data_IF_549902864281
#
_entry.id   IF_549902864281
#
_cell.length_a   1.000
_cell.length_b   1.000
_cell.length_c   1.000
_cell.angle_alpha   90.00
_cell.angle_beta   90.00
_cell.angle_gamma   90.00
#
_symmetry.space_group_name_H-M   'P 1'
#
loop_
_entity.id
_entity.type
_entity.pdbx_description
1 polymer ?
#
# COMPACT_ATOMS: atom_id res chain seq x y z
N UNK A 1 -18.18 -14.91 17.20
CA UNK A 1 -16.77 -14.98 16.99
C UNK A 1 -16.49 -15.61 15.48
N UNK A 2 -16.97 -17.01 14.85
CA UNK A 2 -16.45 -17.56 13.88
C UNK A 2 -16.87 -16.85 12.64
N UNK A 3 -17.92 -16.06 12.58
CA UNK A 3 -18.36 -14.87 11.53
C UNK A 3 -17.39 -13.87 11.07
N UNK A 4 -16.58 -13.21 12.01
CA UNK A 4 -15.82 -12.20 12.35
C UNK A 4 -14.81 -12.71 11.25
N UNK A 5 -13.95 -13.73 11.68
CA UNK A 5 -13.07 -14.34 11.87
C UNK A 5 -13.05 -15.04 10.43
N UNK A 6 -13.91 -15.45 9.29
CA UNK A 6 -14.57 -15.72 7.89
C UNK A 6 -14.24 -14.51 6.99
N UNK A 7 -14.76 -13.72 7.62
CA UNK A 7 -15.07 -12.19 7.23
C UNK A 7 -13.46 -11.69 6.83
N UNK A 8 -12.52 -11.37 7.62
CA UNK A 8 -11.47 -11.58 7.46
C UNK A 8 -10.64 -12.11 6.77
N UNK A 9 -10.37 -13.25 6.51
CA UNK A 9 -10.02 -14.42 5.96
C UNK A 9 -10.66 -14.34 4.64
N UNK A 10 -11.71 -14.23 3.99
CA UNK A 10 -12.61 -13.70 2.80
C UNK A 10 -11.91 -12.46 1.92
N UNK A 11 -11.92 -11.29 3.20
CA UNK A 11 -11.25 -9.91 2.39
C UNK A 11 -9.51 -10.50 1.97
N UNK A 12 -8.96 -11.15 2.56
CA UNK A 12 -7.33 -11.21 2.35
C UNK A 12 -7.38 -12.17 1.31
N UNK A 13 -8.37 -13.17 1.19
CA UNK A 13 -8.53 -14.27 -0.17
C UNK A 13 -9.14 -13.54 -1.09
N UNK A 14 -9.66 -12.66 -0.76
CA UNK A 14 -10.16 -11.60 -2.47
C UNK A 14 -9.03 -11.32 -3.07
N UNK A 15 -8.33 -10.85 -2.73
CA UNK A 15 -6.98 -9.92 -2.95
C UNK A 15 -5.39 -10.91 -2.96
N UNK A 16 -6.16 -12.33 -2.28
CA UNK A 16 -5.07 -13.26 -2.57
C UNK A 16 -4.03 -13.55 -1.68
N UNK A 17 -4.15 -12.86 -1.06
CA UNK A 17 -3.12 -12.58 0.50
C UNK A 17 -3.30 -13.81 1.67
N UNK A 18 -2.54 -14.38 1.84
CA UNK A 18 -2.58 -14.96 2.97
C UNK A 18 -2.12 -14.18 4.47
N UNK A 19 -3.03 -14.27 5.22
CA UNK A 19 -2.76 -13.30 6.55
C UNK A 19 -2.12 -14.27 7.64
N UNK A 20 -1.09 -13.59 8.11
CA UNK A 20 -0.47 -13.97 9.48
C UNK A 20 -1.36 -13.65 11.10
N UNK A 21 -0.78 -14.23 11.48
CA UNK A 21 -1.75 -13.51 12.92
C UNK A 21 -1.84 -12.64 13.50
N UNK A 22 -0.68 -11.52 13.29
CA UNK A 22 -1.48 -10.54 13.30
C UNK A 22 -1.66 -9.73 12.73
N UNK A 23 -2.11 -9.75 11.44
CA UNK A 23 -2.85 -9.08 10.48
C UNK A 23 -4.46 -10.09 10.86
N UNK A 24 -4.60 -10.98 11.39
CA UNK A 24 -5.77 -11.35 11.38
C UNK A 24 -6.11 -10.56 12.71
N UNK A 25 -5.43 -10.12 13.57
CA UNK A 25 -5.43 -9.35 15.02
C UNK A 25 -5.89 -7.82 14.42
N UNK A 26 -4.99 -7.38 14.03
CA UNK A 26 -5.21 -6.19 13.44
C UNK A 26 -6.58 -6.10 13.08
N UNK A 27 -7.18 -6.52 11.92
CA UNK A 27 -8.22 -5.89 11.08
C UNK A 27 -9.52 -6.95 11.49
N UNK A 28 -9.40 -7.47 12.77
CA UNK A 28 -10.47 -8.38 13.29
C UNK A 28 -11.33 -7.54 13.79
N UNK A 29 -13.08 -6.85 13.39
CA UNK A 29 -13.79 -5.93 13.66
C UNK A 29 -14.55 -5.91 15.11
N UNK A 30 -14.00 -6.86 15.44
CA UNK A 30 -14.24 -6.92 17.29
C UNK A 30 -13.29 -6.85 17.73
N UNK A 31 -12.90 -5.70 19.12
CA UNK A 31 -12.77 -5.74 20.20
C UNK A 31 -12.29 -7.46 20.66
N UNK A 32 -11.16 -8.08 20.56
CA UNK A 32 -10.74 -9.06 20.87
C UNK A 32 -9.05 -9.06 21.57
N UNK A 33 -8.60 -10.08 22.82
CA UNK A 33 -7.27 -9.89 22.92
C UNK A 33 -6.23 -10.88 22.54
N UNK A 34 -5.01 -10.82 21.81
CA UNK A 34 -4.15 -11.82 21.44
C UNK A 34 -4.44 -13.37 22.23
N UNK A 35 -4.90 -13.81 23.31
CA UNK A 35 -4.89 -14.85 23.69
C UNK A 35 -6.41 -15.55 23.33
N UNK A 36 -7.71 -14.80 23.11
CA UNK A 36 -8.92 -15.70 22.70
C UNK A 36 -8.62 -15.55 21.43
N UNK A 37 -7.68 -14.42 20.18
CA UNK A 37 -7.90 -15.14 19.07
C UNK A 37 -7.34 -15.88 18.72
N UNK A 38 -5.91 -16.49 19.46
CA UNK A 38 -5.50 -17.49 19.80
C UNK A 38 -6.14 -18.75 19.92
N UNK A 39 -6.74 -19.12 20.61
CA UNK A 39 -7.99 -20.30 20.98
C UNK A 39 -8.42 -20.33 20.13
N UNK A 40 -9.52 -19.53 19.54
CA UNK A 40 -10.44 -19.18 18.49
C UNK A 40 -10.04 -19.85 16.98
N UNK A 41 -8.53 -19.45 16.62
CA UNK A 41 -7.74 -20.03 15.73
C UNK A 41 -7.30 -21.85 16.07
N UNK A 42 -6.95 -21.67 17.04
CA UNK A 42 -6.83 -23.28 17.62
C UNK A 42 -8.01 -24.14 17.38
N UNK A 43 -9.06 -23.62 18.19
CA UNK A 43 -10.23 -24.57 17.41
C UNK A 43 -10.38 -24.25 16.34
N UNK A 44 -10.83 -23.70 15.44
CA UNK A 44 -11.12 -23.75 14.13
C UNK A 44 -10.15 -24.54 13.28
N UNK A 45 -8.63 -24.50 13.36
CA UNK A 45 -7.64 -25.48 13.21
C UNK A 45 -8.55 -27.02 13.15
N UNK A 46 -8.46 -27.25 14.65
CA UNK A 46 -9.25 -28.54 15.30
C UNK A 46 -10.51 -28.65 14.42
N UNK A 47 -11.11 -27.75 13.76
CA UNK A 47 -12.77 -28.00 13.57
C UNK A 47 -12.38 -28.04 11.75
N UNK A 48 -11.23 -28.11 11.29
CA UNK A 48 -10.66 -27.81 9.85
C UNK A 48 -11.63 -26.97 9.13
N UNK A 49 -12.09 -25.88 10.24
CA UNK A 49 -12.87 -24.36 9.09
C UNK A 49 -11.86 -24.00 8.39
N UNK A 50 -10.52 -24.14 9.14
CA UNK A 50 -9.59 -23.13 8.86
C UNK A 50 -8.26 -24.03 8.91
N UNK A 51 -7.06 -23.62 7.62
CA UNK A 51 -5.62 -24.21 7.17
C UNK A 51 -5.00 -23.40 7.86
N UNK A 52 -4.12 -24.10 9.21
CA UNK A 52 -2.46 -23.29 9.19
C UNK A 52 -1.81 -23.56 8.47
N UNK A 53 -1.01 -23.24 7.87
CA UNK A 53 0.34 -23.80 7.32
C UNK A 53 1.60 -22.29 7.18
N UNK A 54 2.69 -23.23 7.71
CA UNK A 54 4.18 -22.95 7.49
C UNK A 54 4.62 -22.62 5.65
N UNK A 55 4.13 -23.68 5.11
CA UNK A 55 4.53 -23.98 3.41
C UNK A 55 3.85 -23.02 2.63
N UNK A 56 2.75 -22.35 3.08
CA UNK A 56 1.75 -21.14 2.51
C UNK A 56 2.90 -19.84 2.14
N UNK A 57 4.14 -20.43 2.26
CA UNK A 57 5.47 -19.29 2.28
C UNK A 57 6.49 -20.12 1.18
N UNK A 58 5.97 -21.01 0.40
CA UNK A 58 6.89 -22.11 0.18
C UNK A 58 7.34 -21.51 -1.36
N UNK A 59 6.24 -20.80 -2.00
CA UNK A 59 6.52 -19.44 -3.14
C UNK A 59 7.44 -18.88 -2.63
N UNK A 60 8.68 -19.09 -2.46
CA UNK A 60 9.38 -17.89 -2.36
C UNK A 60 8.88 -16.40 -2.87
N UNK A 61 8.24 -15.87 -1.67
CA UNK A 61 7.70 -14.43 -1.93
C UNK A 61 9.24 -13.53 -2.44
N UNK A 62 8.94 -13.65 -3.72
CA UNK A 62 9.92 -12.63 -4.33
C UNK A 62 10.09 -11.72 -3.78
N UNK A 63 11.26 -11.17 -2.67
CA UNK A 63 11.59 -9.99 -2.01
C UNK A 63 11.50 -9.00 -2.59
N UNK A 64 11.27 -7.74 -3.13
CA UNK A 64 10.80 -6.42 -3.55
C UNK A 64 11.28 -6.18 -4.97
N UNK A 65 12.92 -6.99 -4.55
CA UNK A 65 14.17 -6.91 -5.74
C UNK A 65 14.74 -8.23 -6.09
N UNK A 66 14.27 -9.26 -5.42
CA UNK A 66 14.92 -10.67 -6.08
C UNK A 66 13.44 -11.33 -6.76
N UNK A 67 13.61 -11.41 -7.86
CA UNK A 67 12.62 -12.30 -8.78
C UNK A 67 14.05 -13.83 -9.79
N UNK A 68 15.00 -14.24 -8.75
CA UNK A 68 15.44 -15.49 -9.19
C UNK A 68 15.02 -16.60 -8.62
N UNK A 69 14.54 -17.21 -9.55
CA UNK A 69 14.47 -18.67 -10.07
C UNK A 69 15.94 -19.35 -10.18
N UNK A 70 16.61 -19.92 -9.54
CA UNK A 70 17.56 -20.40 -9.98
C UNK A 70 18.73 -19.77 -11.13
N UNK A 71 19.43 -18.50 -10.66
CA UNK A 71 20.81 -18.21 -10.99
C UNK A 71 20.76 -17.64 -10.08
N UNK A 72 22.66 -17.15 -9.62
CA UNK A 72 23.32 -16.18 -9.17
C UNK A 72 23.47 -16.05 -7.36
N UNK A 73 25.17 -16.09 -7.60
CA UNK A 73 25.54 -15.59 -6.55
C UNK A 73 25.47 -14.93 -5.67
N UNK A 74 25.57 -14.74 -4.13
CA UNK A 74 25.06 -13.65 -3.39
C UNK A 74 26.40 -12.39 -3.18
N UNK A 75 25.91 -11.27 -3.67
CA UNK A 75 26.36 -9.84 -2.88
C UNK A 75 25.02 -9.45 -2.76
N UNK A 76 25.22 -9.48 -0.72
CA UNK A 76 24.83 -8.13 -0.18
C UNK A 76 23.03 -7.56 -0.35
N UNK A 77 22.00 -8.33 0.18
CA UNK A 77 21.12 -8.10 0.87
C UNK A 77 21.13 -6.93 1.44
N UNK A 78 20.01 -6.24 1.36
CA UNK A 78 19.78 -4.77 2.46
C UNK A 78 18.95 -6.22 3.57
N UNK A 79 19.86 -6.05 4.53
CA UNK A 79 19.35 -6.98 5.56
C UNK A 79 18.07 -6.20 6.36
N UNK A 80 17.58 -6.25 5.95
CA UNK A 80 16.05 -6.57 7.18
C UNK A 80 15.82 -7.35 7.79
N UNK A 81 16.51 -7.44 8.94
CA UNK A 81 15.89 -8.59 9.86
C UNK A 81 14.50 -8.93 9.92
N UNK A 82 14.73 -10.12 9.24
CA UNK A 82 13.00 -10.91 9.12
C UNK A 82 13.39 -12.20 10.00
N UNK A 83 13.19 -11.32 11.13
CA UNK A 83 12.83 -12.62 12.44
C UNK A 83 11.52 -13.24 12.39
N UNK A 84 12.18 -14.61 12.77
CA UNK A 84 10.84 -15.54 12.86
C UNK A 84 9.61 -15.95 11.84
N UNK A 85 9.64 -17.05 10.91
CA UNK A 85 8.66 -17.04 10.15
C UNK A 85 7.48 -17.47 10.46
N UNK A 86 5.94 -16.24 10.15
CA UNK A 86 4.98 -16.18 11.01
C UNK A 86 4.35 -16.80 10.69
N UNK A 87 3.58 -18.15 11.16
CA UNK A 87 2.50 -18.69 10.78
C UNK A 87 1.22 -17.86 10.14
N UNK A 88 0.92 -18.68 8.72
CA UNK A 88 -0.16 -18.23 7.97
C UNK A 88 -1.22 -19.45 7.59
N UNK A 89 -3.00 -18.38 7.77
CA UNK A 89 -3.78 -18.86 7.99
C UNK A 89 -4.80 -18.42 6.47
N UNK A 90 -5.87 -19.53 6.34
CA UNK A 90 -6.18 -19.38 5.13
C UNK A 90 -7.84 -19.91 5.38
N UNK A 91 -8.71 -20.01 4.10
CA UNK A 91 -9.48 -21.34 4.25
C UNK A 91 -9.73 -22.26 3.82
N UNK A 92 -10.09 -23.28 4.10
CA UNK A 92 -9.51 -25.04 2.83
C UNK A 92 -9.49 -24.68 1.83
N UNK A 93 -11.22 -23.27 0.89
CA UNK A 93 -11.33 -23.61 -0.06
C UNK A 93 -10.74 -22.52 -1.06
N UNK A 94 -9.52 -21.72 -0.44
CA UNK A 94 -8.92 -20.85 -0.87
C UNK A 94 -7.67 -21.06 -0.82
N UNK A 95 -7.16 -22.15 -0.40
CA UNK A 95 -5.84 -22.84 -0.06
C UNK A 95 -5.11 -23.21 -1.35
N UNK A 96 -6.10 -24.35 -2.27
CA UNK A 96 -6.01 -24.47 -3.66
C UNK A 96 -6.15 -23.25 -4.87
N UNK A 97 -7.16 -22.45 -4.26
CA UNK A 97 -7.44 -21.37 -5.48
C UNK A 97 -6.34 -20.10 -5.35
N UNK A 98 -5.29 -19.78 -3.88
CA UNK A 98 -3.98 -19.13 -4.01
C UNK A 98 -2.87 -19.78 -4.85
N UNK A 99 -3.04 -21.35 -5.09
CA UNK A 99 -2.19 -21.96 -5.58
C UNK A 99 -2.50 -21.80 -7.37
N UNK A 100 -3.60 -21.68 -7.89
CA UNK A 100 -4.05 -21.87 -8.99
C UNK A 100 -3.80 -20.77 -9.81
N UNK A 101 -4.01 -19.47 -8.69
CA UNK A 101 -4.25 -18.32 -9.59
C UNK A 101 -2.61 -17.84 -9.78
N UNK A 102 -1.37 -18.51 -8.84
CA UNK A 102 0.02 -18.16 -9.11
C UNK A 102 0.19 -19.17 -10.13
N UNK A 103 -0.11 -20.34 -10.87
CA UNK A 103 0.34 -21.30 -11.84
C UNK A 103 -1.06 -20.69 -13.16
N UNK A 104 -1.41 -19.78 -13.32
CA UNK A 104 -2.21 -18.95 -14.14
C UNK A 104 -0.98 -17.25 -14.30
N UNK A 105 -0.38 -16.94 -13.76
CA UNK A 105 0.77 -15.84 -13.38
C UNK A 105 1.81 -16.94 -14.62
N UNK A 106 2.34 -17.86 -14.19
CA UNK A 106 3.45 -18.40 -14.23
C UNK A 106 2.79 -19.18 -15.80
N UNK A 107 1.82 -19.56 -15.87
CA UNK A 107 0.81 -19.88 -17.43
C UNK A 107 1.06 -18.54 -18.56
N UNK A 108 0.52 -17.41 -17.87
CA UNK A 108 0.38 -16.27 -18.94
C UNK A 108 1.95 -15.90 -19.15
N UNK A 109 3.03 -15.95 -18.05
CA UNK A 109 4.69 -15.51 -18.45
C UNK A 109 5.17 -16.57 -19.49
N UNK A 110 4.87 -17.94 -19.67
CA UNK A 110 5.04 -19.34 -20.55
C UNK A 110 4.59 -18.45 -21.87
N UNK A 111 3.11 -18.16 -21.81
CA UNK A 111 2.52 -17.97 -22.82
C UNK A 111 3.14 -16.74 -23.80
N UNK A 112 3.25 -16.08 -22.85
CA UNK A 112 4.44 -14.41 -23.53
C UNK A 112 5.43 -14.65 -23.97
N UNK A 113 6.30 -15.90 -23.40
CA UNK A 113 7.50 -16.13 -24.17
C UNK A 113 7.41 -17.41 -24.97
N UNK A 114 6.41 -17.70 -25.01
CA UNK A 114 6.26 -18.76 -26.34
C UNK A 114 6.23 -17.74 -27.83
N UNK A 115 5.71 -16.52 -27.65
CA UNK A 115 5.19 -15.83 -28.42
C UNK A 115 6.55 -15.06 -29.71
N UNK A 116 7.77 -15.74 -29.07
CA UNK A 116 9.06 -15.36 -29.75
C UNK A 116 9.70 -13.77 -29.63
N UNK A 117 9.40 -12.80 -28.58
CA UNK A 117 10.10 -11.94 -28.96
C UNK A 117 10.95 -11.71 -27.47
N UNK A 118 12.13 -10.47 -27.67
CA UNK A 118 13.03 -10.28 -26.75
C UNK A 118 12.95 -10.35 -25.23
N UNK A 119 13.33 -11.72 -24.70
CA UNK A 119 12.82 -12.09 -23.36
C UNK A 119 12.98 -10.78 -22.16
N UNK A 120 13.95 -10.01 -21.89
CA UNK A 120 13.88 -9.09 -21.00
C UNK A 120 12.51 -7.59 -21.76
N UNK A 121 11.90 -7.94 -22.74
CA UNK A 121 11.19 -7.23 -23.19
C UNK A 121 9.41 -8.03 -22.73
N UNK A 122 9.33 -9.30 -22.45
CA UNK A 122 8.34 -10.02 -22.14
C UNK A 122 8.63 -10.53 -20.84
N UNK A 123 9.34 -10.77 -20.55
CA UNK A 123 9.35 -11.77 -19.18
C UNK A 123 9.72 -10.38 -17.50
N UNK A 124 7.96 -10.67 -17.01
CA UNK A 124 8.27 -9.01 -16.07
C UNK A 124 9.16 -9.33 -14.83
N UNK A 125 9.21 -10.66 -14.89
CA UNK A 125 10.41 -10.92 -13.37
C UNK A 125 11.62 -10.06 -13.68
N UNK A 126 12.50 -10.48 -14.89
CA UNK A 126 13.56 -10.23 -15.32
C UNK A 126 13.79 -8.96 -15.25
N UNK A 127 12.24 -8.09 -15.87
CA UNK A 127 12.05 -6.67 -15.94
C UNK A 127 12.15 -5.89 -14.64
N UNK A 128 11.54 -6.57 -13.70
CA UNK A 128 11.14 -6.29 -12.11
C UNK A 128 13.24 -6.37 -11.39
N UNK A 129 13.19 -7.32 -11.63
CA UNK A 129 15.23 -7.38 -11.25
C UNK A 129 15.88 -6.15 -12.16
N UNK A 130 15.81 -5.98 -13.03
CA UNK A 130 16.61 -5.10 -13.92
C UNK A 130 16.49 -3.68 -13.47
N UNK A 131 15.04 -3.70 -12.83
CA UNK A 131 14.64 -1.60 -12.36
C UNK A 131 14.49 -2.10 -11.06
N UNK A 132 14.95 -3.20 -10.27
CA UNK A 132 14.70 -3.09 -8.98
C UNK A 132 16.17 -1.88 -8.01
N UNK A 133 17.04 -1.69 -9.10
CA UNK A 133 18.24 -0.85 -8.36
C UNK A 133 17.98 0.82 -8.83
N UNK A 134 16.98 1.03 -9.79
CA UNK A 134 16.34 2.18 -10.48
C UNK A 134 15.04 2.63 -9.69
N UNK A 135 14.19 1.40 -9.04
CA UNK A 135 13.04 1.74 -8.00
C UNK A 135 13.95 2.13 -6.55
N UNK A 136 15.04 1.59 -6.58
CA UNK A 136 15.25 1.93 -5.03
C UNK A 136 15.98 3.09 -4.92
N UNK A 137 17.05 3.32 -6.21
CA UNK A 137 17.28 5.01 -6.09
C UNK A 137 16.47 5.77 -6.38
N UNK A 138 15.17 5.57 -6.88
CA UNK A 138 13.96 6.46 -7.01
C UNK A 138 13.31 6.54 -5.63
N UNK A 139 13.31 5.63 -4.66
CA UNK A 139 12.50 5.47 -3.48
C UNK A 139 13.46 5.99 -2.24
N UNK A 140 14.82 6.09 -2.40
CA UNK A 140 16.09 6.71 -1.87
C UNK A 140 15.99 8.52 -2.60
N UNK A 141 15.49 9.13 -3.54
CA UNK A 141 15.67 10.41 -4.17
C UNK A 141 14.07 10.80 -3.45
N UNK A 142 13.11 10.54 -2.91
CA UNK A 142 11.65 10.67 -2.61
C UNK A 142 12.05 11.24 -1.39
N UNK A 143 13.21 10.82 -0.53
CA UNK A 143 13.47 11.60 0.53
C UNK A 143 14.07 12.79 0.52
N UNK A 144 14.77 13.88 -0.49
CA UNK A 144 15.52 14.76 -0.91
C UNK A 144 14.64 15.74 -0.75
N UNK A 145 13.34 15.28 -1.48
CA UNK A 145 12.48 16.68 -1.98
C UNK A 145 12.11 16.98 -0.73
N UNK A 146 11.84 18.49 -0.48
CA UNK A 146 11.66 19.51 0.33
C UNK A 146 9.80 19.51 0.53
N UNK A 147 9.29 18.71 -0.03
CA UNK A 147 8.23 19.50 -0.53
C UNK A 147 7.01 17.74 0.18
N UNK A 148 8.33 17.09 0.22
CA UNK A 148 7.53 15.46 0.29
C UNK A 148 7.77 15.37 1.73
N UNK A 149 6.49 14.87 2.37
CA UNK A 149 6.64 14.73 4.21
C UNK A 149 6.81 13.55 4.03
N UNK A 150 5.67 12.50 3.37
CA UNK A 150 5.68 11.21 3.27
C UNK A 150 5.31 10.42 2.41
N UNK A 151 5.76 8.96 1.82
CA UNK A 151 6.04 7.94 1.04
C UNK A 151 5.55 7.40 1.72
N UNK A 152 4.36 6.09 1.08
CA UNK A 152 3.69 4.85 1.54
C UNK A 152 3.65 4.24 0.58
N UNK A 153 3.92 2.57 0.64
CA UNK A 153 3.96 2.11 -0.72
C UNK A 153 2.28 1.56 -0.44
N UNK A 154 1.21 0.92 -0.98
CA UNK A 154 -0.32 0.40 -1.08
C UNK A 154 -0.60 -0.44 -1.72
N UNK A 155 -1.37 -1.34 -1.92
CA UNK A 155 -1.79 -2.12 -2.64
C UNK A 155 -1.28 -3.44 -2.15
N UNK A 156 -1.23 -4.32 -3.74
CA UNK A 156 -0.74 -5.49 -3.57
C UNK A 156 0.40 -5.91 -2.66
N UNK A 157 1.36 -4.57 -3.41
CA UNK A 157 3.20 -4.55 -2.63
C UNK A 157 3.27 -4.76 -1.14
N UNK A 158 2.14 -3.71 -0.66
CA UNK A 158 2.03 -3.27 0.57
C UNK A 158 2.37 -4.97 2.18
N UNK A 159 1.41 -5.55 1.02
CA UNK A 159 1.19 -7.12 1.55
C UNK A 159 1.50 -7.98 1.40
N UNK A 160 3.07 -7.79 0.72
CA UNK A 160 3.38 -8.83 0.65
C UNK A 160 2.87 -10.22 -1.04
N UNK A 161 1.95 -9.40 -1.56
CA UNK A 161 0.96 -10.27 -2.43
C UNK A 161 1.27 -9.88 -3.96
N UNK A 162 2.03 -9.06 -3.93
CA UNK A 162 2.71 -8.91 -5.68
C UNK A 162 2.49 -9.70 -6.29
N UNK A 163 2.35 -9.79 -7.60
CA UNK A 163 3.04 -10.51 -8.86
C UNK A 163 3.70 -9.94 -9.21
N UNK A 164 5.26 -10.43 -9.84
CA UNK A 164 6.18 -9.76 -10.99
C UNK A 164 5.87 -8.89 -12.30
N UNK A 165 4.27 -9.10 -12.47
CA UNK A 165 3.31 -8.17 -13.51
C UNK A 165 2.83 -6.84 -12.91
N UNK A 166 2.78 -6.70 -11.41
CA UNK A 166 2.02 -5.68 -10.76
C UNK A 166 2.94 -4.56 -10.81
N UNK A 167 2.49 -3.29 -10.86
CA UNK A 167 3.32 -1.72 -10.26
C UNK A 167 3.43 -2.24 -8.86
N UNK A 168 4.39 -0.92 -8.56
CA UNK A 168 4.61 -0.31 -6.71
C UNK A 168 3.37 0.65 -6.96
N UNK A 169 2.16 0.51 -5.85
CA UNK A 169 1.34 1.93 -5.86
C UNK A 169 2.12 2.53 -4.55
N UNK A 170 2.16 3.93 -4.97
CA UNK A 170 2.94 5.10 -4.21
C UNK A 170 1.63 5.98 -3.31
N UNK A 171 1.25 5.73 -2.27
CA UNK A 171 0.74 7.15 -1.21
C UNK A 171 1.77 7.80 -0.87
N UNK A 172 1.73 9.53 -1.07
CA UNK A 172 2.51 10.88 -1.19
C UNK A 172 1.99 11.70 -0.13
N UNK A 173 2.31 12.42 0.99
CA UNK A 173 1.42 13.79 1.43
C UNK A 173 2.86 14.38 1.13
N UNK A 174 2.83 15.52 0.55
CA UNK A 174 3.32 16.99 0.09
C UNK A 174 3.18 17.90 1.16
N UNK A 175 3.73 18.59 1.34
CA UNK A 175 3.81 20.25 2.23
C UNK A 175 2.47 20.44 1.47
N UNK A 176 1.77 21.90 2.54
CA UNK A 176 0.64 22.15 2.02
C UNK A 176 0.84 23.44 0.72
N UNK A 177 -0.02 23.18 -0.04
CA UNK A 177 0.06 23.77 -1.13
C UNK A 177 1.75 23.84 -2.52
N UNK A 178 1.72 22.48 -2.38
CA UNK A 178 2.87 22.06 -2.67
C UNK A 178 2.65 20.63 -4.08
N UNK A 179 1.31 20.31 -3.59
CA UNK A 179 0.83 19.04 -4.55
C UNK A 179 0.85 18.11 -5.85
N UNK A 180 1.06 19.76 -6.72
CA UNK A 180 0.89 20.03 -7.97
C UNK A 180 2.71 19.93 -8.70
N UNK A 181 3.12 20.37 -7.70
CA UNK A 181 4.97 20.65 -7.56
C UNK A 181 5.03 19.25 -7.30
N UNK A 182 5.08 18.52 -6.26
CA UNK A 182 5.49 17.46 -6.16
C UNK A 182 5.50 16.51 -6.99
N UNK A 183 4.38 16.14 -7.49
CA UNK A 183 3.46 15.24 -8.78
C UNK A 183 4.51 15.34 -9.95
N UNK A 184 4.78 16.54 -10.20
CA UNK A 184 5.79 16.91 -11.29
C UNK A 184 6.87 16.35 -11.13
N UNK A 185 7.57 16.81 -10.24
CA UNK A 185 9.28 16.24 -9.83
C UNK A 185 9.16 14.58 -10.04
N UNK A 186 8.21 14.22 -8.69
CA UNK A 186 8.27 12.40 -9.00
C UNK A 186 7.98 11.52 -10.14
N UNK A 187 6.94 12.42 -10.84
CA UNK A 187 6.60 11.85 -12.10
C UNK A 187 7.81 11.83 -13.51
N UNK A 188 8.62 13.12 -13.32
CA UNK A 188 9.30 13.33 -13.97
C UNK A 188 10.51 12.23 -14.01
N UNK A 189 11.19 12.17 -12.45
CA UNK A 189 12.28 11.32 -12.20
C UNK A 189 12.07 10.12 -12.09
N UNK A 190 10.15 9.62 -12.10
CA UNK A 190 9.75 8.50 -12.61
C UNK A 190 10.04 7.86 -14.42
N UNK A 191 10.19 8.52 -14.63
CA UNK A 191 10.07 8.71 -16.28
C UNK A 191 11.45 8.84 -16.77
N UNK A 192 12.60 9.78 -16.37
CA UNK A 192 13.35 9.79 -16.27
C UNK A 192 14.42 8.29 -16.32
N UNK A 193 13.91 7.66 -15.22
CA UNK A 193 14.34 6.53 -14.89
C UNK A 193 13.68 5.05 -15.70
N UNK A 194 12.77 5.48 -16.24
CA UNK A 194 12.05 4.38 -16.82
C UNK A 194 11.28 3.45 -16.31
N UNK A 195 11.08 3.88 -15.37
CA UNK A 195 9.95 3.01 -13.91
C UNK A 195 8.61 3.51 -14.12
N UNK A 196 7.99 4.71 -14.91
CA UNK A 196 6.86 5.19 -14.98
C UNK A 196 6.04 4.10 -15.11
N UNK A 197 5.14 3.72 -14.56
CA UNK A 197 4.05 2.35 -14.82
C UNK A 197 4.20 1.04 -15.40
N UNK A 198 3.66 0.24 -15.58
CA UNK A 198 4.01 -1.16 -16.09
C UNK A 198 3.95 -2.05 -14.52
N UNK A 199 5.37 -2.81 -14.73
CA UNK A 199 6.53 -3.70 -13.59
C UNK A 199 6.99 -2.44 -12.79
N UNK A 200 7.22 -0.79 -13.30
CA UNK A 200 7.15 -0.14 -12.03
C UNK A 200 6.76 0.63 -10.65
N UNK A 201 7.17 2.26 -10.70
CA UNK A 201 6.12 2.39 -9.58
C UNK A 201 4.66 2.92 -10.83
N UNK A 202 3.45 3.16 -9.69
CA UNK A 202 2.22 3.55 -9.83
C UNK A 202 2.22 4.99 -8.77
N UNK A 203 1.96 6.22 -9.45
CA UNK A 203 1.67 7.60 -8.35
C UNK A 203 0.22 7.79 -8.36
N UNK A 204 -0.63 6.96 -7.55
CA UNK A 204 -1.57 6.18 -7.50
C UNK A 204 -2.55 7.51 -6.58
N UNK A 205 -1.90 8.27 -5.40
CA UNK A 205 -2.60 9.06 -4.50
C UNK A 205 -1.76 10.17 -3.93
N UNK A 206 -2.04 10.98 -3.95
CA UNK A 206 -1.69 12.30 -3.43
C UNK A 206 -2.36 13.48 -2.84
N UNK A 207 -1.58 13.32 -1.24
CA UNK A 207 -2.94 14.43 -0.44
C UNK A 207 -1.55 15.54 0.01
N UNK A 208 -2.21 16.88 0.22
CA UNK A 208 -1.20 17.83 0.80
C UNK A 208 -1.57 17.67 2.33
N UNK A 209 -0.75 18.52 3.44
CA UNK A 209 -0.65 18.67 4.47
C UNK A 209 -2.18 19.67 5.10
N UNK A 210 -2.76 20.66 4.08
CA UNK A 210 -3.85 21.21 4.03
C UNK A 210 -5.23 20.35 4.54
N UNK A 211 -4.90 19.02 3.75
CA UNK A 211 -6.64 18.14 3.50
C UNK A 211 -6.19 16.65 3.83
N UNK A 212 -5.36 15.81 5.00
CA UNK A 212 -5.31 14.26 4.94
C UNK A 212 -6.67 13.39 5.09
N UNK A 213 -7.71 14.01 5.40
CA UNK A 213 -9.15 13.40 5.84
C UNK A 213 -9.43 12.66 4.33
N UNK A 214 -9.95 11.26 4.94
CA UNK A 214 -10.78 10.64 3.45
C UNK A 214 -12.02 10.82 3.49
N UNK A 215 -12.83 11.92 2.41
CA UNK A 215 -13.88 12.22 2.14
C UNK A 215 -15.13 11.02 2.73
N UNK A 216 -16.20 11.15 3.43
CA UNK A 216 -17.31 10.78 4.15
C UNK A 216 -17.26 9.66 2.71
N UNK A 217 -17.58 9.92 1.58
CA UNK A 217 -18.27 9.03 0.76
C UNK A 217 -17.09 7.74 0.46
N UNK A 218 -15.70 8.13 0.45
CA UNK A 218 -14.88 6.89 0.16
C UNK A 218 -14.59 6.02 1.73
N UNK A 219 -14.90 6.84 3.23
CA UNK A 219 -14.43 5.91 4.58
C UNK A 219 -15.78 4.76 4.40
N UNK A 220 -14.76 3.60 3.90
CA UNK A 220 -15.45 2.16 3.74
C UNK A 220 -13.82 1.37 4.70
N UNK A 221 -14.52 0.13 4.81
CA UNK A 221 -13.47 -0.94 4.90
C UNK A 221 -11.96 -1.20 4.41
N UNK A 222 -12.70 -1.14 2.71
CA UNK A 222 -11.09 -1.09 1.64
C UNK A 222 -10.36 0.13 2.24
N UNK A 223 -10.86 1.11 2.21
CA UNK A 223 -10.04 1.94 2.37
C UNK A 223 -9.31 2.36 3.86
N UNK A 224 -10.19 1.85 4.85
CA UNK A 224 -9.24 1.52 6.19
C UNK A 224 -8.20 0.48 5.74
N UNK A 225 -8.34 -0.84 5.58
CA UNK A 225 -7.60 -1.36 4.98
C UNK A 225 -6.03 -1.22 4.12
N UNK A 226 -6.47 -0.07 2.74
CA UNK A 226 -4.87 0.38 2.23
C UNK A 226 -4.35 1.24 3.48
N UNK A 227 -4.79 2.31 3.93
CA UNK A 227 -4.17 3.06 4.68
C UNK A 227 -4.26 2.44 6.15
N UNK A 228 -3.97 1.14 6.76
CA UNK A 228 -3.60 0.67 7.71
C UNK A 228 -2.20 -0.24 7.29
N UNK A 229 -2.22 -0.99 6.13
CA UNK A 229 -1.48 -1.85 5.75
C UNK A 229 -0.12 -0.90 4.61
N UNK A 230 -0.46 -0.05 4.94
CA UNK A 230 0.63 0.80 3.89
C UNK A 230 1.83 0.86 4.95
N UNK A 231 3.19 0.87 4.03
CA UNK A 231 4.26 0.20 4.68
C UNK A 231 5.42 2.08 4.43
N UNK A 232 5.27 2.90 5.38
CA UNK A 232 5.97 3.84 5.29
C UNK A 232 7.50 3.68 4.51
N UNK A 233 8.33 4.48 3.66
CA UNK A 233 9.55 4.58 3.02
C UNK A 233 9.86 5.80 3.26
N UNK A 234 9.21 7.00 3.42
CA UNK A 234 9.67 8.95 4.06
C UNK A 234 8.35 8.80 4.84
N UNK A 235 8.62 8.86 6.07
CA UNK A 235 8.45 9.90 6.80
C UNK A 235 8.76 10.74 7.83
N UNK A 236 8.26 11.94 7.66
CA UNK A 236 9.12 13.54 8.10
C UNK A 236 8.08 13.53 9.55
N UNK A 237 8.60 14.04 9.61
CA UNK A 237 7.03 14.84 11.40
C UNK A 237 6.53 14.07 11.50
N UNK A 238 6.42 12.21 11.94
CA UNK A 238 5.58 11.31 12.05
C UNK A 238 3.83 11.59 11.02
N UNK A 239 3.85 11.85 10.13
CA UNK A 239 2.69 12.15 8.94
C UNK A 239 1.68 10.93 9.06
N UNK A 240 3.09 9.89 8.94
CA UNK A 240 2.10 8.84 9.61
C UNK A 240 0.99 8.70 10.58
N UNK A 241 1.39 8.93 11.38
CA UNK A 241 0.88 8.83 12.33
C UNK A 241 -0.25 10.02 12.58
N UNK A 242 0.23 11.80 11.92
CA UNK A 242 -0.97 12.24 11.69
C UNK A 242 -2.24 11.93 10.51
N UNK A 243 -1.94 10.95 9.61
CA UNK A 243 -3.19 10.72 8.53
C UNK A 243 -3.81 9.71 9.28
N UNK A 244 -3.52 8.95 10.40
CA UNK A 244 -4.14 7.70 10.79
C UNK A 244 -5.23 8.90 12.02
N UNK A 245 -4.86 9.62 12.68
CA UNK A 245 -5.27 10.38 13.62
C UNK A 245 -6.41 11.01 12.96
N UNK A 246 -5.86 11.66 12.01
CA UNK A 246 -6.61 12.71 10.62
C UNK A 246 -8.30 11.42 10.10
N UNK A 247 -7.59 10.52 10.56
CA UNK A 247 -8.78 9.29 9.73
C UNK A 247 -9.40 8.10 11.10
N UNK A 248 -9.47 8.93 12.32
CA UNK A 248 -9.88 8.30 13.33
C UNK A 248 -10.86 7.04 13.16
N UNK A 249 -12.33 7.93 12.53
CA UNK A 249 -13.10 6.91 11.81
C UNK A 249 -12.63 5.44 11.54
N UNK A 250 -11.14 5.01 11.09
CA UNK A 250 -10.57 3.55 11.04
C UNK A 250 -10.95 2.84 12.15
N UNK A 251 -10.32 3.24 13.30
CA UNK A 251 -9.99 2.64 14.71
C UNK A 251 -11.86 2.25 15.31
N UNK A 252 -12.80 2.71 14.31
CA UNK A 252 -14.06 2.43 15.06
C UNK A 252 -14.45 0.82 14.03
N UNK A 253 -13.92 0.96 13.32
CA UNK A 253 -14.13 -0.51 12.08
C UNK A 253 -13.40 -1.32 12.61
N UNK A 254 -11.76 -1.19 12.68
CA UNK A 254 -10.63 -2.25 13.33
C UNK A 254 -10.11 -1.44 14.96
N UNK A 255 -10.82 -2.23 15.71
CA UNK A 255 -10.98 -1.65 17.15
C UNK A 255 -9.61 -2.42 18.00
N UNK A 256 -8.66 -3.25 17.09
CA UNK A 256 -7.50 -3.71 18.23
C UNK A 256 -6.31 -3.19 17.74
N UNK A 257 -6.19 -2.35 16.30
CA UNK A 257 -4.99 -1.20 15.95
C UNK A 257 -4.22 -0.80 17.15
N UNK A 258 -5.18 0.23 17.86
CA UNK A 258 -4.92 1.04 19.36
C UNK A 258 -3.50 0.21 19.90
N UNK A 259 -3.84 -1.34 19.83
CA UNK A 259 -2.59 -2.07 20.72
C UNK A 259 -1.25 -2.59 19.96
N UNK A 260 -1.19 -2.09 18.68
CA UNK A 260 -0.22 -2.41 17.91
C UNK A 260 0.23 -1.11 17.31
N UNK A 261 0.16 -0.16 16.84
CA UNK A 261 0.69 1.07 16.72
C UNK A 261 0.94 1.17 18.48
N UNK A 262 2.51 1.66 17.99
CA UNK A 262 3.00 2.06 20.12
C UNK A 262 2.72 3.23 19.86
N UNK A 263 1.79 3.62 21.01
CA UNK A 263 1.37 5.15 21.23
C UNK A 263 2.88 5.79 21.31
N UNK A 264 2.91 6.60 19.71
CA UNK A 264 4.51 7.44 19.89
C UNK A 264 3.77 7.94 21.09
N UNK A 265 4.93 8.21 21.43
CA UNK A 265 5.03 9.08 22.76
C UNK A 265 3.67 10.21 23.06
N UNK A 266 3.34 10.26 23.94
CA UNK A 266 2.14 11.43 24.42
C UNK A 266 3.55 12.57 24.92
N UNK A 267 4.16 12.91 23.69
CA UNK A 267 4.02 14.45 23.62
C UNK A 267 3.13 15.07 24.10
N UNK A 268 3.42 15.56 25.01
CA UNK A 268 2.32 16.74 25.67
C UNK A 268 1.91 17.52 24.50
N UNK A 269 0.77 17.28 23.81
CA UNK A 269 -0.50 17.85 23.40
C UNK A 269 -1.00 18.29 24.97
N UNK A 270 -1.07 18.98 25.55
CA UNK A 270 -1.66 19.55 26.60
C UNK A 270 -2.87 20.50 25.99
N UNK A 271 -3.95 19.84 26.58
CA UNK A 271 -5.26 20.64 26.63
C UNK A 271 -4.97 21.85 26.81
N UNK A 272 -5.52 22.29 25.71
CA UNK A 272 -5.05 23.99 25.93
C UNK A 272 -4.46 24.51 24.44
N UNK A 273 -4.29 24.26 23.93
CA UNK A 273 -3.57 24.54 22.08
C UNK A 273 -4.27 23.64 21.29
N UNK A 274 -5.59 25.08 21.01
CA UNK A 274 -6.12 25.14 19.78
C UNK A 274 -5.01 25.34 18.92
N UNK A 275 -5.74 24.58 17.69
CA UNK A 275 -5.00 24.12 16.15
C UNK A 275 -4.20 25.73 15.91
N UNK A 276 -3.36 25.95 16.11
CA UNK A 276 -2.61 27.23 16.10
C UNK A 276 -1.21 25.91 15.76
N UNK A 277 -1.42 25.85 14.49
CA UNK A 277 -0.07 26.07 13.55
C UNK A 277 0.66 27.26 13.88
N UNK A 278 2.37 27.12 14.79
CA UNK A 278 2.93 27.73 15.09
C UNK A 278 3.25 28.61 14.04
N UNK A 279 2.77 29.64 13.28
CA UNK A 279 2.52 30.61 13.02
C UNK A 279 4.25 31.34 13.13
N UNK A 280 4.97 30.55 12.95
CA UNK A 280 6.49 31.28 13.32
C UNK A 280 7.25 30.77 11.88
N UNK A 281 7.30 31.63 11.00
CA UNK A 281 8.07 31.75 9.40
C UNK A 281 6.45 30.75 8.62
N UNK A 282 5.76 31.79 8.64
CA UNK A 282 5.12 31.64 6.48
C UNK A 282 6.15 32.87 5.91
N UNK A 283 7.03 32.04 5.61
CA UNK A 283 7.64 32.74 4.90
C UNK A 283 6.97 33.63 3.76
N UNK A 284 7.80 35.01 3.27
CA UNK A 284 6.85 35.97 2.22
C UNK A 284 6.89 34.37 0.68
N UNK A 285 7.80 33.46 0.97
CA UNK A 285 7.42 32.32 -0.12
C UNK A 285 5.88 31.66 -0.50
N UNK A 286 5.03 31.72 0.90
CA UNK A 286 4.13 31.01 0.87
C UNK A 286 2.79 31.48 -0.38
N UNK A 287 2.93 32.58 -0.49
CA UNK A 287 2.50 33.31 -2.16
C UNK A 287 2.84 32.37 -3.20
N UNK A 288 4.22 32.78 -3.30
CA UNK A 288 5.44 31.76 -4.25
C UNK A 288 4.81 30.37 -4.15
N UNK A 289 4.89 29.99 -3.65
CA UNK A 289 4.73 28.49 -3.35
C UNK A 289 3.70 27.89 -4.36
N UNK A 290 2.10 28.30 -3.40
CA UNK A 290 1.07 28.64 -4.00
C UNK A 290 1.10 28.58 -5.59
N UNK A 291 1.73 29.88 -5.95
CA UNK A 291 1.71 30.27 -7.70
C UNK A 291 2.42 29.35 -8.52
N UNK A 292 3.54 28.77 -7.91
CA UNK A 292 4.28 27.48 -8.57
C UNK A 292 3.75 25.94 -8.34
N UNK A 293 2.87 25.51 -7.51
CA UNK A 293 1.77 24.59 -7.97
C UNK A 293 0.70 24.84 -8.65
N UNK A 294 0.01 25.80 -8.83
CA UNK A 294 -1.15 26.32 -9.27
C UNK A 294 -0.42 26.90 -11.08
N UNK A 295 0.79 26.96 -11.17
CA UNK A 295 1.59 26.35 -12.82
C UNK A 295 1.64 25.08 -13.08
N UNK A 296 2.05 24.30 -12.15
CA UNK A 296 2.46 23.00 -11.93
C UNK A 296 0.86 22.32 -12.00
N UNK A 297 0.06 22.58 -11.71
CA UNK A 297 -1.52 22.46 -11.86
C UNK A 297 -1.60 22.34 -13.48
N UNK A 298 -1.56 23.69 -13.97
CA UNK A 298 -2.06 23.86 -14.94
C UNK A 298 -1.29 23.43 -16.67
N UNK A 299 0.01 22.73 -16.69
CA UNK A 299 0.48 21.98 -17.05
C UNK A 299 0.09 20.99 -17.11
N UNK A 300 -0.25 19.81 -15.66
CA UNK A 300 -0.35 18.20 -15.81
C UNK A 300 -2.16 18.34 -15.86
N UNK A 301 -2.91 19.26 -15.20
CA UNK A 301 -4.81 19.15 -15.64
C UNK A 301 -4.97 17.81 -16.70
N UNK A 302 -4.56 18.76 -17.82
CA UNK A 302 -5.13 18.76 -19.29
C UNK A 302 -4.72 17.47 -19.60
N UNK A 303 -3.40 17.10 -19.17
CA UNK A 303 -3.11 15.65 -19.64
C UNK A 303 -3.58 14.34 -18.59
N UNK A 304 -4.16 14.73 -17.62
CA UNK A 304 -4.53 13.91 -16.54
C UNK A 304 -6.28 13.75 -17.42
N UNK A 305 -6.95 14.64 -17.45
CA UNK A 305 -8.23 14.76 -17.97
C UNK A 305 -8.48 14.31 -19.43
N UNK A 306 -7.82 14.12 -20.37
CA UNK A 306 -7.09 13.73 -21.90
C UNK A 306 -7.76 12.46 -21.49
N UNK A 307 -6.71 11.45 -20.48
CA UNK A 307 -5.80 10.08 -20.67
C UNK A 307 -7.39 9.39 -19.89
N UNK A 308 -8.14 9.40 -18.77
CA UNK A 308 -8.89 8.45 -17.80
C UNK A 308 -9.71 9.58 -16.97
N UNK A 309 -11.12 8.47 -17.65
CA UNK A 309 -12.42 8.55 -16.29
C UNK A 309 -12.16 8.29 -15.02
N UNK A 310 -13.36 8.99 -14.23
CA UNK A 310 -13.10 7.76 -13.08
C UNK A 310 -12.23 9.06 -11.88
N UNK A 311 -11.18 9.71 -12.48
CA UNK A 311 -10.06 10.14 -11.44
C UNK A 311 -10.69 11.09 -10.14
N UNK A 312 -10.83 11.56 -8.88
CA UNK A 312 -11.08 12.36 -7.97
C UNK A 312 -9.51 13.54 -8.00
N UNK A 313 -10.25 14.84 -8.42
CA UNK A 313 -9.35 15.43 -8.70
C UNK A 313 -9.44 16.72 -7.29
N UNK A 314 -8.82 17.21 -6.48
CA UNK A 314 -9.39 18.16 -5.71
C UNK A 314 -8.01 19.39 -5.42
N UNK A 315 -8.44 20.19 -4.83
CA UNK A 315 -6.97 21.57 -4.38
C UNK A 315 -5.90 20.51 -4.14
N UNK A 316 -6.55 19.66 -2.61
CA UNK A 316 -5.57 18.97 -1.66
C UNK A 316 -5.29 17.81 -1.95
N UNK A 317 -6.46 16.93 -2.53
CA UNK A 317 -5.94 15.61 -3.13
C UNK A 317 -6.58 15.14 -4.43
N UNK A 318 -5.52 13.91 -4.66
CA UNK A 318 -5.74 13.34 -6.08
C UNK A 318 -5.59 12.01 -6.53
N UNK A 319 -6.73 11.48 -6.40
CA UNK A 319 -6.74 10.09 -6.73
C UNK A 319 -6.95 9.62 -7.70
N UNK A 320 -6.22 9.06 -8.25
CA UNK A 320 -5.20 8.57 -9.58
C UNK A 320 -5.41 7.03 -9.65
N UNK A 321 -6.40 6.55 -9.24
CA UNK A 321 -6.61 4.81 -9.34
C UNK A 321 -7.04 4.44 -10.61
N UNK A 322 -6.11 3.23 -11.05
CA UNK A 322 -6.32 2.67 -12.39
C UNK A 322 -7.92 1.63 -12.20
N UNK A 323 -7.60 0.87 -11.18
CA UNK A 323 -9.06 -0.13 -10.77
C UNK A 323 -9.30 0.51 -9.42
N UNK A 324 -11.01 0.68 -9.33
CA UNK A 324 -11.50 1.01 -7.97
C UNK A 324 -12.08 -0.40 -7.78
N UNK A 325 -11.24 -1.13 -6.97
CA UNK A 325 -12.10 -1.89 -6.16
C UNK A 325 -12.65 -2.22 -5.25
N UNK A 326 -13.15 -0.75 -4.56
CA UNK A 326 -14.43 -0.51 -3.77
C UNK A 326 -15.65 -1.03 -4.41
N UNK A 327 -15.90 -0.88 -5.78
CA UNK A 327 -17.32 -1.10 -6.22
C UNK A 327 -17.06 -3.12 -6.35
N UNK A 328 -15.72 -3.59 -6.67
CA UNK A 328 -15.61 -5.35 -6.94
C UNK A 328 -16.31 -5.56 -5.33
N UNK A 329 -15.97 -5.13 -4.13
CA UNK A 329 -16.22 -5.19 -3.47
C UNK A 329 -17.61 -6.06 -2.80
N UNK A 330 -18.15 -3.90 -2.84
CA UNK A 330 -19.48 -4.17 -2.88
C UNK A 330 -20.66 -5.10 -3.27
N UNK A 331 -20.27 -5.46 -5.09
CA UNK A 331 -21.06 -5.89 -5.93
C UNK A 331 -20.87 -7.46 -5.13
N UNK A 332 -20.05 -8.07 -4.25
CA UNK A 332 -19.41 -9.26 -3.40
C UNK A 332 -20.24 -9.34 -2.32
N UNK A 333 -20.56 -8.57 -1.55
CA UNK A 333 -21.56 -8.12 -0.22
C UNK A 333 -22.90 -7.93 -0.53
N UNK A 334 -23.06 -7.63 -1.48
CA UNK A 334 -24.63 -7.48 -1.99
C UNK A 334 -24.98 -8.48 -2.40
N UNK A 335 -24.24 -9.83 -2.73
CA UNK A 335 -24.90 -10.79 -3.26
C UNK A 335 -24.15 -12.53 -2.30
N UNK A 336 -24.12 -11.94 -0.76
CA UNK A 336 -24.57 -12.60 0.29
C UNK A 336 -25.52 -12.26 1.41
#
# INVERSE_FOLDING_TARGET
>A
MRKHLSLVLEYFAFFSYVPSFSEIYTFFPKKITKKDLKELLIREIKGKTIVKSQRLQDYKLFSLFHCSTNHYSPSTPLRASISSNPSRYTLPQYSITALSRHSRVVQRAIDLWSKGGNPRRLDPCLRRDDNTKRIQIYMNSLRLFPFIRFVGITGATAMNGYSPFDDIDLFIITRKSALWTARFFVVVLAKLLGIYGGVGVCLNLFFDEGNMTIPLVKQNSYIAHELLQMKPIVDKENMYSALLEANAWIFTIFPNIRSVIPASSKGRLTSGQKAGIQDDWIPASAGMTQKIDLFFKSLQLPIIKKNKTGFRITNHQLWLFRHDFEEKLKRKDLGR
#
